data_IF_212318183776
#
_entry.id   IF_212318183776
#
_cell.length_a   1.000
_cell.length_b   1.000
_cell.length_c   1.000
_cell.angle_alpha   90.00
_cell.angle_beta   90.00
_cell.angle_gamma   90.00
#
_symmetry.space_group_name_H-M   'P 1'
#
loop_
_entity.id
_entity.type
_entity.pdbx_description
1 polymer ?
#
# COMPACT_ATOMS: atom_id res chain seq x y z
N UNK A 1 21.52 17.59 4.62
CA UNK A 1 20.56 17.84 3.73
C UNK A 1 19.65 16.52 4.20
N UNK A 2 18.89 16.55 4.77
CA UNK A 2 17.77 15.60 4.91
C UNK A 2 17.08 15.48 3.38
N UNK A 3 17.52 13.75 3.29
CA UNK A 3 16.57 13.26 1.82
C UNK A 3 15.17 13.77 2.57
N UNK A 4 14.22 13.55 1.49
CA UNK A 4 12.97 14.02 1.55
C UNK A 4 12.66 12.49 1.64
N UNK A 5 12.47 11.90 2.54
CA UNK A 5 11.74 10.20 2.68
C UNK A 5 10.25 10.39 2.48
N UNK A 6 9.64 10.02 1.61
CA UNK A 6 8.53 9.94 1.25
C UNK A 6 7.41 9.42 2.09
N UNK A 7 6.72 9.81 2.88
CA UNK A 7 5.32 8.68 4.03
C UNK A 7 5.60 7.37 2.88
N UNK A 8 5.63 6.29 3.78
CA UNK A 8 4.93 5.12 3.29
C UNK A 8 3.56 4.94 3.05
N UNK A 9 3.14 4.61 1.66
CA UNK A 9 1.57 4.33 1.71
C UNK A 9 1.06 2.86 2.35
N UNK A 10 0.45 3.02 2.95
CA UNK A 10 -0.11 1.77 3.60
C UNK A 10 -2.10 1.69 3.44
N UNK A 11 -2.05 0.88 2.90
CA UNK A 11 -3.88 0.25 3.02
C UNK A 11 -4.05 -1.12 4.39
N UNK A 12 -4.58 -0.65 5.34
CA UNK A 12 -5.03 -2.07 6.08
C UNK A 12 -6.59 -1.71 6.41
N UNK A 13 -6.95 -3.25 6.52
CA UNK A 13 -8.61 -3.67 6.32
C UNK A 13 -8.44 -4.90 7.75
N UNK A 14 -9.46 -4.29 8.82
CA UNK A 14 -9.49 -5.58 9.35
C UNK A 14 -11.13 -6.01 8.68
N UNK A 15 -11.34 -7.28 9.22
CA UNK A 15 -12.38 -8.20 8.92
C UNK A 15 -12.92 -8.88 10.39
N UNK A 16 -13.99 -8.96 10.48
CA UNK A 16 -14.56 -10.02 11.36
C UNK A 16 -14.79 -11.02 10.98
N UNK A 17 -14.44 -12.06 12.34
CA UNK A 17 -15.15 -13.77 11.66
C UNK A 17 -16.79 -13.75 11.11
N UNK A 18 -16.80 -14.40 9.86
CA UNK A 18 -17.62 -14.29 8.80
C UNK A 18 -17.92 -13.42 7.95
N UNK A 19 -16.45 -12.29 8.01
CA UNK A 19 -17.05 -11.29 6.84
C UNK A 19 -16.24 -11.51 6.18
N UNK A 20 -15.15 -12.58 5.91
CA UNK A 20 -14.22 -12.46 5.04
C UNK A 20 -14.02 -14.00 4.71
N UNK A 21 -13.82 -14.78 3.58
CA UNK A 21 -13.42 -15.82 2.78
C UNK A 21 -12.18 -16.27 2.55
N UNK A 22 -11.04 -16.93 2.19
CA UNK A 22 -10.19 -17.34 1.60
C UNK A 22 -10.15 -16.41 0.45
N UNK A 23 -11.05 -16.40 -0.64
CA UNK A 23 -11.70 -16.35 -2.08
C UNK A 23 -11.31 -14.39 -1.91
N UNK A 24 -12.61 -13.95 -1.19
CA UNK A 24 -12.50 -12.35 -0.70
C UNK A 24 -11.43 -12.05 -0.44
N UNK A 25 -10.24 -12.71 0.26
CA UNK A 25 -8.74 -12.41 0.70
C UNK A 25 -8.23 -12.21 -0.17
N UNK A 26 -7.84 -12.91 -1.07
CA UNK A 26 -6.87 -12.86 -2.21
C UNK A 26 -7.91 -12.14 -3.48
N UNK A 27 -9.13 -11.44 -3.44
CA UNK A 27 -9.14 -10.21 -4.12
C UNK A 27 -8.86 -9.04 -3.72
N UNK A 28 -9.38 -9.09 -2.36
CA UNK A 28 -8.78 -7.69 -1.09
C UNK A 28 -7.09 -7.25 -1.49
N UNK A 29 -6.36 -8.27 -1.17
CA UNK A 29 -5.12 -8.08 -1.08
C UNK A 29 -4.65 -8.03 -3.10
N UNK A 30 -5.18 -8.27 -3.97
CA UNK A 30 -5.23 -7.94 -4.93
C UNK A 30 -5.93 -6.79 -5.53
N UNK A 31 -6.62 -6.36 -5.48
CA UNK A 31 -7.64 -4.80 -5.17
C UNK A 31 -6.29 -4.20 -4.80
N UNK A 32 -6.04 -4.17 -3.30
CA UNK A 32 -4.94 -3.33 -2.78
C UNK A 32 -3.54 -3.10 -3.55
N UNK A 33 -3.06 -4.62 -3.94
CA UNK A 33 -2.25 -4.09 -4.90
C UNK A 33 -2.01 -3.53 -5.91
N UNK A 34 -3.39 -3.67 -6.89
CA UNK A 34 -3.80 -2.51 -7.95
C UNK A 34 -3.52 -1.77 -7.60
N UNK A 35 -3.94 -1.01 -6.46
CA UNK A 35 -4.25 0.34 -5.92
C UNK A 35 -2.73 0.93 -5.79
N UNK A 36 -2.51 0.41 -5.13
CA UNK A 36 -0.64 0.40 -4.36
C UNK A 36 0.65 0.36 -6.12
N UNK A 37 0.00 0.06 -7.34
CA UNK A 37 0.71 -0.11 -8.35
C UNK A 37 0.55 0.88 -9.55
N UNK A 38 -1.08 1.39 -9.16
CA UNK A 38 -1.62 2.78 -10.10
C UNK A 38 -1.46 3.67 -9.02
N UNK A 39 -0.56 3.68 -8.33
CA UNK A 39 0.13 4.62 -7.42
C UNK A 39 1.68 4.94 -7.82
N UNK A 40 2.35 4.09 -8.94
CA UNK A 40 3.59 3.67 -9.41
C UNK A 40 4.37 2.78 -8.56
N UNK A 41 3.93 2.28 -7.55
CA UNK A 41 4.44 1.02 -7.09
C UNK A 41 5.02 -0.30 -7.59
N UNK A 42 6.37 -0.93 -7.87
CA UNK A 42 6.63 -2.16 -8.38
C UNK A 42 6.11 -2.95 -7.68
N UNK A 43 5.58 -4.28 -8.36
CA UNK A 43 5.58 -4.94 -6.99
C UNK A 43 6.30 -5.67 -6.13
N UNK A 44 7.48 -5.88 -6.39
CA UNK A 44 8.99 -6.07 -5.82
C UNK A 44 9.11 -5.39 -4.55
N UNK A 45 8.15 -3.86 -4.66
CA UNK A 45 8.23 -2.65 -3.67
C UNK A 45 7.18 -2.73 -2.94
N UNK A 46 6.36 -4.02 -3.40
CA UNK A 46 4.98 -3.67 -2.18
C UNK A 46 5.22 -5.02 -1.46
N UNK A 47 4.27 -4.73 -0.09
CA UNK A 47 4.51 -5.70 0.92
C UNK A 47 3.32 -5.99 1.21
N UNK A 48 3.08 -7.43 1.34
CA UNK A 48 1.27 -7.90 1.90
C UNK A 48 1.88 -8.46 3.33
N UNK A 49 0.74 -7.81 4.21
CA UNK A 49 0.97 -8.93 5.44
C UNK A 49 -0.60 -9.15 5.60
N UNK A 50 -0.89 -10.50 6.27
CA UNK A 50 -1.95 -10.83 6.56
C UNK A 50 -2.32 -11.55 7.56
N UNK A 51 -2.34 -10.84 8.63
CA UNK A 51 -2.83 -11.33 10.48
C UNK A 51 -3.96 -11.93 10.31
N UNK A 52 -4.29 -13.40 11.08
CA UNK A 52 -5.36 -13.94 11.06
C UNK A 52 -5.20 -14.09 12.74
N UNK A 53 -6.17 -13.59 13.47
CA UNK A 53 -6.40 -13.62 14.77
C UNK A 53 -6.98 -14.86 15.46
N UNK A 54 -6.64 -15.57 16.93
CA UNK A 54 -7.24 -16.50 17.25
C UNK A 54 -8.99 -16.47 16.99
N UNK A 55 -9.07 -15.20 17.15
CA UNK A 55 -10.59 -14.79 17.27
C UNK A 55 -11.55 -15.25 15.68
N UNK A 56 -10.78 -15.16 15.15
CA UNK A 56 -10.91 -15.72 13.92
C UNK A 56 -11.39 -14.14 12.71
N UNK A 57 -10.93 -13.51 13.02
CA UNK A 57 -11.15 -12.08 12.60
C UNK A 57 -9.57 -11.93 11.59
N UNK A 58 -9.17 -11.32 10.81
CA UNK A 58 -8.01 -11.39 9.67
C UNK A 58 -8.21 -9.68 9.60
N UNK A 59 -6.81 -9.30 9.33
CA UNK A 59 -6.40 -7.96 9.03
C UNK A 59 -5.46 -8.37 8.06
N UNK A 60 -5.63 -7.59 6.63
CA UNK A 60 -4.87 -7.34 5.61
C UNK A 60 -4.17 -6.64 5.86
N UNK A 61 -2.95 -5.93 5.68
CA UNK A 61 -2.44 -4.60 5.19
C UNK A 61 -1.25 -4.76 4.20
N UNK A 62 -1.33 -3.99 2.95
CA UNK A 62 -0.81 -3.36 2.24
C UNK A 62 0.04 -2.29 2.15
N UNK A 63 2.05 -2.79 2.06
CA UNK A 63 2.16 -1.38 1.98
C UNK A 63 3.41 -1.23 1.18
N UNK A 64 3.35 0.01 0.68
CA UNK A 64 4.94 0.36 -0.52
C UNK A 64 5.35 1.68 0.58
N UNK A 65 6.44 1.05 0.51
CA UNK A 65 7.92 1.90 1.02
C UNK A 65 8.20 2.21 -0.24
N UNK A 66 8.02 3.55 -0.59
CA UNK A 66 8.36 4.77 -1.56
C UNK A 66 9.88 4.84 -1.22
N UNK A 67 10.96 4.33 -2.35
CA UNK A 67 12.53 4.63 -1.59
C UNK A 67 12.35 6.11 -1.63
N UNK A 68 13.86 6.46 -0.53
CA UNK A 68 13.83 7.54 -0.46
C UNK A 68 14.36 8.10 -2.01
N UNK A 69 13.40 9.61 -2.52
CA UNK A 69 14.10 9.88 -3.89
C UNK A 69 15.38 10.39 -2.68
N UNK A 70 16.09 10.45 -3.93
CA UNK A 70 17.55 10.90 -3.22
C UNK A 70 17.26 12.35 -4.83
N UNK A 71 17.10 13.59 -3.91
CA UNK A 71 16.60 14.40 -4.75
C UNK A 71 17.15 15.07 -5.82
N UNK A 72 17.07 14.41 -6.88
CA UNK A 72 16.86 15.79 -8.21
C UNK A 72 16.01 16.64 -7.99
N UNK A 73 16.08 17.81 -8.04
CA UNK A 73 15.36 19.02 -7.90
C UNK A 73 14.68 18.75 -9.36
N UNK A 74 14.01 18.18 -9.90
CA UNK A 74 13.27 18.28 -11.10
C UNK A 74 12.04 17.14 -11.71
N UNK A 75 10.85 17.10 -11.51
CA UNK A 75 9.48 16.72 -11.83
C UNK A 75 8.41 17.31 -10.88
N UNK A 76 8.05 18.16 -10.57
CA UNK A 76 6.41 18.30 -10.09
C UNK A 76 5.76 18.44 -11.33
N UNK A 77 4.92 17.33 -11.86
CA UNK A 77 3.87 17.64 -13.15
C UNK A 77 2.79 18.04 -12.50
N UNK A 78 2.83 19.48 -12.21
CA UNK A 78 1.50 20.42 -11.64
C UNK A 78 1.43 21.55 -11.37
N UNK A 79 1.64 21.73 -12.81
CA UNK A 79 1.33 22.95 -13.19
C UNK A 79 -0.23 23.75 -12.74
N UNK A 80 -0.14 24.90 -12.47
CA UNK A 80 -0.76 26.14 -12.92
C UNK A 80 -0.68 27.19 -12.13
N UNK A 81 0.15 28.23 -13.02
CA UNK A 81 -0.24 29.63 -12.60
C UNK A 81 -1.17 30.22 -12.93
N UNK A 82 -1.51 31.23 -12.24
CA UNK A 82 -2.38 32.65 -12.56
C UNK A 82 -3.87 31.99 -11.82
#
# INVERSE_FOLDING_TARGET
MSLYQPEPVEISTRMRPGEWTEDSLVELVNSYRTRIAEMGAPASEVATDIERNDDGSVKVVVSWVKPAIAGDEESVPGGQPL
#
